data_IF_275443991670
#
_entry.id   IF_275443991670
#
_cell.length_a   1.000
_cell.length_b   1.000
_cell.length_c   1.000
_cell.angle_alpha   90.00
_cell.angle_beta   90.00
_cell.angle_gamma   90.00
#
_symmetry.space_group_name_H-M   'P 1'
#
loop_
_entity.id
_entity.type
_entity.pdbx_description
1 polymer ?
#
# COMPACT_ATOMS: atom_id res chain seq x y z
N UNK A 1 -19.16 28.52 -26.56
CA UNK A 1 -18.03 27.62 -26.67
C UNK A 1 -16.66 27.99 -25.91
N UNK A 2 -16.84 27.67 -25.04
CA UNK A 2 -15.79 28.09 -24.55
C UNK A 2 -14.26 27.44 -24.15
N UNK A 3 -13.00 27.72 -24.88
CA UNK A 3 -12.03 27.04 -25.07
C UNK A 3 -11.31 27.11 -23.75
N UNK A 4 -10.65 25.43 -23.58
CA UNK A 4 -9.84 25.73 -22.18
C UNK A 4 -8.65 26.48 -22.49
N UNK A 5 -7.88 26.75 -21.95
CA UNK A 5 -6.17 26.88 -21.93
C UNK A 5 -5.44 25.51 -21.46
N UNK A 6 -4.65 25.20 -22.74
CA UNK A 6 -3.55 24.03 -22.53
C UNK A 6 -2.41 24.87 -21.46
N UNK A 7 -2.69 24.53 -20.38
CA UNK A 7 -0.92 24.41 -19.53
C UNK A 7 -0.13 23.69 -20.41
N UNK A 8 0.99 24.34 -20.73
CA UNK A 8 2.24 23.79 -20.69
C UNK A 8 3.42 24.00 -19.70
N UNK A 9 3.71 23.04 -19.28
CA UNK A 9 4.97 22.86 -18.00
C UNK A 9 6.07 23.35 -18.66
N UNK A 10 6.75 24.67 -18.97
CA UNK A 10 8.37 24.27 -19.60
C UNK A 10 9.10 24.34 -18.08
N UNK A 11 9.69 23.24 -18.51
CA UNK A 11 11.32 22.43 -17.78
C UNK A 11 12.34 23.16 -18.13
N UNK A 12 12.49 24.67 -17.48
CA UNK A 12 14.12 25.27 -18.11
C UNK A 12 14.98 24.74 -16.80
N UNK A 13 15.43 23.50 -17.19
CA UNK A 13 16.60 23.33 -16.48
C UNK A 13 18.17 23.21 -17.34
N UNK A 14 18.77 24.65 -17.42
CA UNK A 14 19.91 25.17 -17.84
C UNK A 14 21.09 24.62 -17.05
N UNK A 15 21.78 24.36 -17.07
CA UNK A 15 23.36 23.68 -16.37
C UNK A 15 23.97 23.08 -17.29
N UNK A 16 24.65 23.93 -18.02
CA UNK A 16 25.95 23.58 -18.93
C UNK A 16 26.95 23.07 -18.21
N UNK A 17 27.41 21.65 -18.93
CA UNK A 17 28.53 21.27 -18.60
C UNK A 17 29.08 20.46 -17.91
N UNK A 18 28.84 19.35 -17.59
CA UNK A 18 29.81 17.94 -16.99
C UNK A 18 29.18 16.97 -17.77
N UNK A 19 29.49 15.79 -18.57
CA UNK A 19 29.14 14.72 -18.86
C UNK A 19 29.80 13.74 -17.58
N UNK A 20 28.43 13.40 -16.80
CA UNK A 20 28.28 12.86 -15.77
C UNK A 20 27.92 11.76 -16.86
N UNK A 21 28.78 10.23 -16.78
CA UNK A 21 28.10 9.21 -17.57
C UNK A 21 27.01 8.91 -16.64
N UNK A 22 25.78 9.36 -16.78
CA UNK A 22 24.42 8.98 -16.09
C UNK A 22 24.53 6.76 -16.04
N UNK A 23 25.17 6.33 -15.37
CA UNK A 23 24.61 5.13 -14.88
C UNK A 23 23.30 5.16 -15.16
N UNK A 24 23.32 4.18 -16.02
CA UNK A 24 21.42 4.04 -16.48
C UNK A 24 21.03 4.09 -15.15
N UNK A 25 20.14 4.87 -14.87
CA UNK A 25 19.10 4.25 -13.24
C UNK A 25 18.20 2.90 -14.22
N UNK A 26 19.01 2.10 -13.21
CA UNK A 26 17.75 0.70 -13.12
C UNK A 26 16.88 1.36 -12.90
N UNK A 27 15.87 1.99 -13.16
CA UNK A 27 14.30 2.41 -12.40
C UNK A 27 14.00 1.08 -12.04
N UNK A 28 13.90 1.24 -10.45
CA UNK A 28 13.61 -0.06 -9.75
C UNK A 28 11.98 0.87 -9.86
N UNK A 29 10.99 -0.28 -10.11
CA UNK A 29 9.47 0.34 -9.67
C UNK A 29 9.05 -0.65 -8.94
N UNK A 30 8.23 -0.21 -7.79
CA UNK A 30 7.68 -1.30 -6.66
C UNK A 30 6.06 -1.20 -7.32
N UNK A 31 5.43 -2.40 -7.69
CA UNK A 31 3.57 -2.43 -7.47
C UNK A 31 3.29 -2.35 -6.37
N UNK A 32 2.54 -1.86 -5.65
CA UNK A 32 1.70 -2.50 -4.31
C UNK A 32 0.40 -2.73 -4.64
N UNK A 33 -0.25 -3.84 -4.42
CA UNK A 33 -1.34 -4.36 -4.70
C UNK A 33 -2.39 -4.08 -3.10
N UNK A 34 -2.90 -2.75 -2.78
CA UNK A 34 -3.55 -2.88 -1.50
C UNK A 34 -5.20 -3.36 -1.82
N UNK A 35 -5.48 -5.27 -1.89
CA UNK A 35 -6.64 -5.58 -1.26
C UNK A 35 -7.53 -5.36 0.00
N UNK A 36 -8.64 -5.95 -0.06
CA UNK A 36 -9.56 -5.59 1.34
C UNK A 36 -9.19 -6.85 2.28
N UNK A 37 -8.32 -7.76 1.75
CA UNK A 37 -8.00 -8.95 2.70
C UNK A 37 -6.60 -9.64 2.28
N UNK A 38 -6.17 -9.35 1.38
CA UNK A 38 -4.84 -9.83 1.04
C UNK A 38 -4.51 -8.60 0.31
N UNK A 39 -3.00 -8.42 0.16
CA UNK A 39 -2.01 -7.68 -0.35
C UNK A 39 -0.76 -7.83 -0.95
N UNK A 40 -0.11 -7.49 -1.83
CA UNK A 40 1.34 -8.43 -2.03
C UNK A 40 1.79 -7.17 -2.91
N UNK A 41 3.41 -7.22 -2.99
CA UNK A 41 4.41 -6.18 -3.93
C UNK A 41 5.29 -7.20 -4.62
N UNK A 42 4.94 -5.93 -6.11
CA UNK A 42 5.74 -6.70 -7.01
C UNK A 42 6.82 -5.67 -7.47
N UNK A 43 8.30 -6.01 -7.88
CA UNK A 43 8.98 -5.28 -8.06
C UNK A 43 9.68 -5.21 -9.41
N UNK A 44 9.19 -4.45 -10.38
CA UNK A 44 10.52 -4.58 -11.75
C UNK A 44 11.68 -4.23 -11.22
N UNK A 45 12.78 -4.81 -11.70
CA UNK A 45 14.66 -4.97 -11.82
C UNK A 45 14.84 -4.43 -12.99
N UNK A 46 14.18 -3.90 -13.65
CA UNK A 46 14.74 -3.37 -15.28
C UNK A 46 15.04 -4.40 -16.29
N UNK A 47 14.78 -5.65 -15.88
CA UNK A 47 14.66 -6.87 -16.81
C UNK A 47 13.01 -7.65 -16.44
N UNK A 48 12.68 -7.86 -15.12
CA UNK A 48 11.45 -8.88 -15.19
C UNK A 48 10.44 -8.21 -14.17
N UNK A 49 9.12 -8.49 -13.86
CA UNK A 49 8.67 -7.99 -12.67
C UNK A 49 8.58 -9.49 -11.75
N UNK A 50 8.88 -9.31 -10.25
CA UNK A 50 8.78 -10.18 -9.36
C UNK A 50 7.85 -9.81 -8.41
N UNK A 51 7.42 -11.26 -7.77
CA UNK A 51 6.44 -10.78 -6.48
C UNK A 51 7.47 -11.40 -5.81
N UNK A 52 7.51 -10.08 -4.70
CA UNK A 52 7.95 -10.54 -3.31
C UNK A 52 7.26 -11.08 -2.39
N UNK A 53 8.24 -11.72 -1.75
CA UNK A 53 7.87 -13.31 -0.57
C UNK A 53 7.95 -11.98 0.70
N UNK A 54 7.55 -12.13 1.38
CA UNK A 54 7.40 -12.20 3.35
C UNK A 54 8.51 -12.76 4.05
N UNK A 55 8.43 -12.51 5.20
CA UNK A 55 9.37 -13.22 5.90
C UNK A 55 8.81 -14.85 6.06
N UNK A 56 7.68 -14.96 5.91
CA UNK A 56 7.18 -16.79 5.77
C UNK A 56 6.99 -17.64 4.25
N UNK A 57 8.13 -16.31 3.53
CA UNK A 57 8.02 -17.17 2.13
C UNK A 57 6.92 -17.34 1.11
N UNK A 58 5.59 -16.25 1.55
CA UNK A 58 4.37 -16.06 1.17
C UNK A 58 4.10 -14.63 0.48
N UNK A 59 3.61 -15.04 -1.04
CA UNK A 59 3.41 -13.95 -1.92
C UNK A 59 2.72 -13.01 -1.81
N UNK A 60 0.94 -13.67 -0.84
CA UNK A 60 0.19 -13.18 -0.35
C UNK A 60 0.20 -12.77 1.03
N UNK A 61 0.19 -11.13 1.54
CA UNK A 61 0.16 -11.04 3.24
C UNK A 61 -1.69 -10.92 3.65
N UNK A 62 -1.90 -11.12 4.43
CA UNK A 62 -3.00 -10.35 4.87
C UNK A 62 -3.05 -8.76 5.27
N UNK A 63 -4.20 -8.32 4.72
CA UNK A 63 -4.34 -6.81 4.97
C UNK A 63 -4.99 -6.49 6.68
N UNK A 64 -4.15 -6.49 7.24
CA UNK A 64 -4.64 -6.44 8.77
C UNK A 64 -3.48 -5.38 9.21
N UNK A 65 -3.88 -4.59 10.36
CA UNK A 65 -2.52 -4.06 11.30
C UNK A 65 -3.27 -5.01 12.69
N UNK A 66 -2.64 -5.67 13.53
CA UNK A 66 -2.59 -5.89 15.06
C UNK A 66 -1.81 -4.43 15.92
N UNK A 67 -2.03 -4.37 17.24
CA UNK A 67 -1.21 -3.33 17.69
C UNK A 67 -1.12 -4.14 19.19
N UNK A 68 0.24 -4.52 19.54
CA UNK A 68 0.63 -5.19 20.96
C UNK A 68 1.39 -3.70 21.56
N UNK A 69 1.16 -4.02 22.83
CA UNK A 69 1.92 -3.01 23.73
C UNK A 69 2.03 -1.30 22.45
N UNK A 70 1.03 -0.86 21.87
CA UNK A 70 1.10 -0.05 20.96
C UNK A 70 2.46 0.02 19.53
N UNK A 71 2.69 -1.37 19.21
CA UNK A 71 3.24 -1.49 18.53
C UNK A 71 2.75 -1.88 17.47
N UNK A 72 2.81 -1.34 16.65
CA UNK A 72 2.16 -2.06 15.15
C UNK A 72 2.32 -3.15 14.35
N UNK A 73 2.45 -3.83 13.78
CA UNK A 73 2.65 -5.13 12.85
C UNK A 73 1.25 -5.80 12.08
N UNK A 74 1.85 -5.83 11.25
CA UNK A 74 1.14 -6.20 9.63
C UNK A 74 1.12 -7.84 9.87
N UNK A 75 0.27 -8.07 8.55
CA UNK A 75 -0.08 -9.41 8.06
C UNK A 75 1.20 -10.41 7.65
N UNK A 76 2.54 -10.33 8.17
CA UNK A 76 3.19 -11.21 8.06
C UNK A 76 3.87 -11.40 9.23
N UNK A 77 2.97 -11.34 10.64
CA UNK A 77 3.87 -11.53 11.62
C UNK A 77 3.15 -13.36 12.05
N UNK A 78 4.77 -13.77 12.42
CA UNK A 78 4.39 -15.14 12.72
C UNK A 78 2.94 -15.89 14.05
N UNK A 79 2.59 -14.62 14.65
CA UNK A 79 1.53 -14.89 15.33
C UNK A 79 0.66 -15.87 15.09
N UNK A 80 0.64 -17.66 14.81
CA UNK A 80 -0.41 -18.40 14.97
C UNK A 80 -1.64 -18.12 16.19
N UNK A 81 -2.15 -16.95 16.74
CA UNK A 81 -2.71 -16.29 17.14
C UNK A 81 -3.89 -15.64 16.55
N UNK A 82 -3.57 -16.24 15.28
CA UNK A 82 -4.80 -15.20 14.18
C UNK A 82 -5.91 -14.48 14.65
N UNK A 83 -7.10 -16.13 15.07
CA UNK A 83 -8.04 -15.76 15.15
C UNK A 83 -8.19 -14.97 16.66
N UNK A 84 -7.91 -15.61 18.09
CA UNK A 84 -7.78 -14.87 19.18
C UNK A 84 -7.66 -13.56 19.11
N UNK A 85 -6.57 -13.27 18.38
CA UNK A 85 -5.82 -11.70 18.58
C UNK A 85 -7.06 -10.50 17.66
N UNK A 86 -7.78 -11.05 16.87
CA UNK A 86 -8.79 -10.62 15.82
C UNK A 86 -10.00 -10.19 17.13
N UNK A 87 -10.10 -10.81 18.17
CA UNK A 87 -11.20 -10.56 19.22
C UNK A 87 -11.14 -10.14 20.37
N UNK A 88 -9.49 -9.36 20.33
CA UNK A 88 -9.12 -8.30 21.50
C UNK A 88 -9.60 -6.81 20.75
N UNK A 89 -10.07 -6.71 20.10
CA UNK A 89 -10.64 -5.13 19.38
C UNK A 89 -8.99 -5.18 18.95
N UNK A 90 -7.52 -5.22 18.99
CA UNK A 90 -6.12 -4.77 18.62
C UNK A 90 -6.34 -4.78 17.35
N UNK A 91 -7.13 -5.26 16.60
CA UNK A 91 -6.56 -5.43 14.88
C UNK A 91 -7.24 -4.65 14.24
N UNK A 92 -6.91 -4.53 12.86
CA UNK A 92 -7.74 -3.14 12.39
C UNK A 92 -7.50 -4.20 11.12
N UNK A 93 -8.64 -4.44 10.17
CA UNK A 93 -9.00 -5.33 8.70
C UNK A 93 -9.77 -4.52 8.08
N UNK A 94 -9.79 -5.03 6.21
CA UNK A 94 -11.01 -4.24 6.00
C UNK A 94 -10.97 -3.23 5.77
N UNK A 95 -9.84 -2.53 5.78
CA UNK A 95 -9.60 -0.90 5.78
C UNK A 95 -10.18 -0.19 4.67
N UNK A 96 -9.53 -1.02 2.80
CA UNK A 96 -9.43 -0.65 2.19
C UNK A 96 -11.24 -0.09 1.74
N UNK A 97 -12.18 -0.81 2.39
CA UNK A 97 -13.16 -0.45 2.13
C UNK A 97 -14.03 1.34 2.80
N UNK A 98 -13.38 1.70 3.85
CA UNK A 98 -13.43 2.33 4.71
C UNK A 98 -12.56 3.96 4.07
N UNK A 99 -11.64 3.77 2.95
CA UNK A 99 -10.72 4.90 3.06
C UNK A 99 -11.74 5.61 2.03
N UNK A 100 -11.59 6.78 2.01
CA UNK A 100 -12.12 8.00 1.62
C UNK A 100 -13.64 8.30 1.54
N UNK A 101 -14.33 7.23 2.52
CA UNK A 101 -15.40 7.25 3.35
C UNK A 101 -15.82 8.23 3.91
N UNK A 102 -17.05 8.79 4.21
CA UNK A 102 -17.25 9.74 5.59
C UNK A 102 -18.53 9.10 6.48
N UNK A 103 -18.15 9.43 7.71
CA UNK A 103 -18.66 8.34 8.67
C UNK A 103 -20.03 8.32 9.39
N UNK A 104 -21.10 8.87 8.19
CA UNK A 104 -22.25 8.99 7.63
C UNK A 104 -22.83 7.84 6.75
N UNK A 105 -21.53 7.81 6.18
CA UNK A 105 -21.52 6.49 4.72
C UNK A 105 -22.42 4.73 5.40
N UNK A 106 -23.07 4.00 4.99
CA UNK A 106 -23.92 2.67 5.29
C UNK A 106 -22.70 2.09 5.48
N UNK A 107 -21.60 1.71 4.68
CA UNK A 107 -20.84 0.89 4.84
C UNK A 107 -20.08 0.82 6.36
N UNK A 108 -19.62 2.26 5.92
CA UNK A 108 -19.06 2.86 7.71
C UNK A 108 -19.68 2.70 8.80
N UNK A 109 -20.83 2.91 8.92
CA UNK A 109 -21.79 2.60 10.16
C UNK A 109 -22.53 1.10 10.03
N UNK A 110 -22.71 0.41 9.37
CA UNK A 110 -22.12 -1.05 9.45
C UNK A 110 -21.46 -1.85 9.97
N UNK A 111 -19.81 -1.72 9.63
CA UNK A 111 -18.61 -1.47 10.03
C UNK A 111 -18.31 -1.19 11.61
N UNK A 112 -19.03 -0.04 12.14
CA UNK A 112 -19.45 0.26 13.19
C UNK A 112 -19.71 -0.77 14.52
N UNK A 113 -21.11 -1.28 13.56
CA UNK A 113 -21.99 -2.30 14.30
C UNK A 113 -21.70 -3.82 14.17
N UNK A 114 -20.94 -4.24 12.84
CA UNK A 114 -20.92 -4.79 13.19
C UNK A 114 -19.12 -5.43 14.29
N UNK A 115 -19.66 -6.13 15.14
CA UNK A 115 -18.88 -5.81 16.59
C UNK A 115 -17.18 -6.32 16.44
N UNK A 116 -16.44 -5.18 16.78
CA UNK A 116 -15.04 -5.51 16.48
C UNK A 116 -15.14 -6.57 18.06
#
# INVERSE_FOLDING_TARGET
>A
MATEPAYTVASDSETTGEEKTSSPLLEIAVGIDIGTSQCSIAVWNGSQVEIMKDTKNQKLMRSYVTFKNDIPSGGVSNQLAHEYEMLTGATVFNMKHLIGRLDTDPVVMQARTSHF
#
